data_IF_590830481410
#
_entry.id   IF_590830481410
#
_cell.length_a   1.000
_cell.length_b   1.000
_cell.length_c   1.000
_cell.angle_alpha   90.00
_cell.angle_beta   90.00
_cell.angle_gamma   90.00
#
_symmetry.space_group_name_H-M   'P 1'
#
loop_
_entity.id
_entity.type
_entity.pdbx_description
1 polymer ?
#
# COMPACT_ATOMS: atom_id res chain seq x y z
N UNK A 1 -42.66 8.52 -12.17
CA UNK A 1 -42.38 7.55 -11.20
C UNK A 1 -41.02 6.81 -12.42
N UNK A 2 -40.21 6.97 -12.41
CA UNK A 2 -39.08 5.81 -12.56
C UNK A 2 -37.58 6.23 -11.19
N UNK A 3 -37.92 4.79 -10.79
CA UNK A 3 -37.20 4.68 -9.61
C UNK A 3 -35.52 4.50 -10.81
N UNK A 4 -35.08 5.15 -10.25
CA UNK A 4 -33.56 5.19 -11.11
C UNK A 4 -32.57 4.79 -9.76
N UNK A 5 -32.43 3.23 -10.17
CA UNK A 5 -31.34 2.76 -8.89
C UNK A 5 -29.64 3.39 -9.53
N UNK A 6 -29.43 3.93 -9.23
CA UNK A 6 -27.66 4.43 -8.56
C UNK A 6 -26.95 2.84 -8.14
N UNK A 7 -26.58 2.24 -9.40
CA UNK A 7 -25.65 1.03 -8.78
C UNK A 7 -24.35 1.93 -8.58
N UNK A 8 -23.87 2.02 -7.49
CA UNK A 8 -22.60 2.37 -6.67
C UNK A 8 -22.04 0.69 -6.66
N UNK A 9 -21.08 0.64 -7.63
CA UNK A 9 -20.34 -0.09 -7.25
C UNK A 9 -18.69 0.17 -6.57
N UNK A 10 -18.67 0.29 -5.49
CA UNK A 10 -17.84 -0.17 -4.56
C UNK A 10 -17.65 -1.51 -4.37
N UNK A 11 -16.25 -2.07 -4.61
CA UNK A 11 -15.75 -2.98 -4.30
C UNK A 11 -15.49 -3.23 -2.60
N UNK A 12 -16.44 -3.46 -2.07
CA UNK A 12 -16.00 -3.91 -0.93
C UNK A 12 -17.27 -5.16 -0.78
N UNK A 13 -16.26 -6.16 -0.95
CA UNK A 13 -16.50 -7.76 -0.52
C UNK A 13 -17.32 -8.62 -1.61
N UNK A 14 -16.16 -8.62 -2.98
CA UNK A 14 -16.47 -9.61 -3.57
C UNK A 14 -15.07 -10.52 -3.18
N UNK A 15 -15.55 -11.72 -2.75
CA UNK A 15 -14.91 -13.35 -2.99
C UNK A 15 -15.15 -13.75 -4.59
N UNK A 16 -15.00 -12.57 -5.48
CA UNK A 16 -14.42 -13.04 -7.04
C UNK A 16 -13.29 -13.75 -6.84
N UNK A 17 -12.88 -14.84 -7.75
CA UNK A 17 -11.81 -15.01 -8.53
C UNK A 17 -10.66 -14.46 -8.71
N UNK A 18 -10.38 -13.48 -8.18
CA UNK A 18 -8.95 -12.55 -8.85
C UNK A 18 -8.46 -13.00 -9.36
N UNK A 19 -8.19 -12.47 -10.72
CA UNK A 19 -7.14 -12.83 -11.88
C UNK A 19 -5.63 -13.20 -11.01
N UNK A 20 -5.00 -14.06 -11.70
CA UNK A 20 -3.13 -13.98 -10.65
C UNK A 20 -3.17 -13.00 -10.94
N UNK A 21 -2.87 -12.67 -9.21
CA UNK A 21 -1.53 -11.03 -9.21
C UNK A 21 0.22 -12.19 -9.49
N UNK A 22 0.83 -11.25 -10.04
CA UNK A 22 1.76 -11.91 -11.15
C UNK A 22 3.19 -11.18 -10.88
N UNK A 23 3.77 -9.99 -9.45
CA UNK A 23 5.09 -10.21 -9.31
C UNK A 23 5.82 -11.41 -9.21
N UNK A 24 7.49 -10.85 -10.27
CA UNK A 24 8.55 -11.63 -10.32
C UNK A 24 9.40 -10.93 -9.40
N UNK A 25 10.22 -11.52 -8.04
CA UNK A 25 11.27 -10.92 -7.12
C UNK A 25 12.17 -11.91 -7.27
N UNK A 26 13.19 -11.41 -7.26
CA UNK A 26 14.88 -12.33 -7.00
C UNK A 26 15.82 -11.52 -6.49
N UNK A 27 16.34 -12.73 -5.50
CA UNK A 27 17.72 -11.43 -4.76
C UNK A 27 19.21 -12.41 -5.45
N UNK A 28 20.47 -11.52 -5.39
CA UNK A 28 21.68 -12.29 -6.11
C UNK A 28 22.45 -11.76 -5.68
N UNK A 29 23.81 -12.61 -4.69
CA UNK A 29 24.76 -12.33 -3.80
C UNK A 29 26.09 -13.27 -4.89
N UNK A 30 27.10 -12.55 -5.35
CA UNK A 30 27.75 -12.87 -6.71
C UNK A 30 29.03 -12.01 -7.11
N UNK A 31 30.58 -11.94 -6.64
CA UNK A 31 31.07 -11.48 -7.06
C UNK A 31 31.36 -9.92 -6.45
N UNK A 32 31.25 -10.44 -4.54
CA UNK A 32 31.33 -9.56 -4.08
C UNK A 32 29.49 -8.26 -3.52
N UNK A 33 29.32 -8.39 -5.04
CA UNK A 33 27.82 -7.57 -5.35
C UNK A 33 26.92 -8.14 -4.21
N UNK A 34 25.78 -7.74 -3.75
CA UNK A 34 24.14 -7.95 -3.34
C UNK A 34 23.02 -7.37 -4.03
N UNK A 35 22.36 -7.87 -4.97
CA UNK A 35 20.73 -6.87 -5.51
C UNK A 35 20.09 -7.82 -5.01
N UNK A 36 18.47 -6.94 -4.93
CA UNK A 36 17.57 -7.51 -4.94
C UNK A 36 16.68 -6.81 -6.54
N UNK A 37 15.63 -7.47 -7.32
CA UNK A 37 15.10 -6.70 -8.05
C UNK A 37 13.78 -7.71 -7.94
N UNK A 38 12.97 -6.95 -8.74
CA UNK A 38 11.42 -6.93 -8.74
C UNK A 38 10.66 -6.35 -9.64
N UNK A 39 9.49 -6.96 -10.43
CA UNK A 39 8.89 -6.79 -10.97
C UNK A 39 7.55 -6.56 -10.32
N UNK A 40 6.76 -5.07 -9.94
CA UNK A 40 5.46 -4.93 -9.62
C UNK A 40 4.59 -4.86 -10.54
N UNK A 41 3.48 -6.22 -10.57
CA UNK A 41 2.41 -6.09 -11.51
C UNK A 41 1.31 -5.94 -11.22
N UNK A 42 -0.15 -4.97 -10.91
CA UNK A 42 -0.73 -4.28 -10.72
C UNK A 42 -2.02 -4.01 -11.54
N UNK A 43 -2.89 -2.95 -11.21
CA UNK A 43 -3.99 -2.90 -12.24
C UNK A 43 -4.43 -1.45 -12.03
N UNK A 44 -3.54 -0.95 -10.92
CA UNK A 44 -3.69 0.68 -10.14
C UNK A 44 -2.40 1.18 -10.62
N UNK A 45 -2.35 1.91 -11.70
CA UNK A 45 -0.82 3.04 -11.65
C UNK A 45 -0.32 3.85 -11.47
N UNK A 46 -1.40 3.95 -10.11
CA UNK A 46 -0.90 5.15 -9.22
C UNK A 46 0.29 5.20 -8.24
N UNK A 47 1.13 4.32 -8.41
CA UNK A 47 2.02 3.99 -7.33
C UNK A 47 2.80 5.19 -6.47
N UNK A 48 2.68 5.03 -5.56
CA UNK A 48 3.46 6.06 -4.55
C UNK A 48 4.97 5.04 -3.82
N UNK A 49 5.68 6.58 -3.77
CA UNK A 49 7.08 6.48 -3.08
C UNK A 49 7.19 7.00 -1.83
N UNK A 50 7.49 6.73 -0.54
CA UNK A 50 7.28 7.29 0.82
C UNK A 50 9.18 7.13 1.42
N UNK A 51 9.70 7.95 1.19
CA UNK A 51 10.77 8.18 2.07
C UNK A 51 10.75 8.52 3.91
N UNK A 52 10.94 7.53 4.54
CA UNK A 52 11.04 8.05 5.86
C UNK A 52 12.48 8.05 6.70
N UNK A 53 12.66 9.04 7.59
CA UNK A 53 13.98 9.28 8.09
C UNK A 53 13.71 8.56 9.27
N UNK A 54 14.63 8.05 9.64
CA UNK A 54 15.15 7.50 10.99
C UNK A 54 14.93 8.25 12.39
N UNK A 55 14.03 7.43 13.03
CA UNK A 55 13.76 8.05 14.34
C UNK A 55 14.42 7.42 15.38
N UNK A 56 13.84 7.96 16.18
CA UNK A 56 14.51 7.14 17.87
C UNK A 56 14.56 5.53 17.69
N UNK A 57 13.46 5.56 17.35
CA UNK A 57 13.01 3.71 17.72
C UNK A 57 12.83 3.08 16.23
N UNK A 58 13.41 3.49 14.93
CA UNK A 58 12.94 3.37 13.68
C UNK A 58 14.04 3.68 12.94
N UNK A 59 14.96 2.61 11.84
CA UNK A 59 15.79 2.81 10.77
C UNK A 59 14.70 3.60 9.96
N UNK A 60 15.99 4.61 9.04
CA UNK A 60 15.58 5.07 7.87
C UNK A 60 15.08 3.94 6.65
N UNK A 61 13.47 4.67 5.96
CA UNK A 61 13.92 3.47 5.00
C UNK A 61 12.71 4.43 3.68
N UNK A 62 12.74 3.41 2.87
CA UNK A 62 11.72 4.24 1.47
C UNK A 62 11.14 3.38 1.20
N UNK A 63 9.55 3.28 0.86
CA UNK A 63 8.47 2.27 0.75
C UNK A 63 7.87 2.43 -1.47
N UNK A 64 7.41 1.48 -1.21
CA UNK A 64 6.55 1.44 -2.62
C UNK A 64 5.56 0.79 -2.24
N UNK A 65 4.39 1.44 -3.21
CA UNK A 65 2.56 0.65 -2.99
C UNK A 65 1.65 1.52 -3.54
N UNK A 66 1.03 1.05 -3.22
CA UNK A 66 -0.60 1.63 -4.35
C UNK A 66 -0.74 2.82 -3.16
N UNK A 67 -1.53 3.77 -3.85
CA UNK A 67 -2.41 4.45 -3.02
C UNK A 67 -2.73 5.10 -1.89
N UNK A 68 -3.31 3.68 -1.70
CA UNK A 68 -4.16 3.28 -0.04
C UNK A 68 -3.18 2.77 1.17
N UNK A 69 -1.70 3.14 0.76
CA UNK A 69 -0.53 3.21 1.43
C UNK A 69 -0.47 1.79 2.34
N UNK A 70 -0.31 0.55 1.48
CA UNK A 70 0.46 -0.95 2.18
C UNK A 70 1.52 -0.94 0.87
N UNK A 71 2.61 -1.26 2.35
CA UNK A 71 3.68 -1.55 1.48
C UNK A 71 4.10 -2.23 0.78
N UNK A 72 4.25 -2.33 -0.26
CA UNK A 72 3.91 -3.31 -1.07
C UNK A 72 5.95 -3.75 -1.27
N UNK A 73 6.92 -3.01 -1.25
CA UNK A 73 8.73 -3.33 -1.33
C UNK A 73 8.72 -1.78 -0.70
N UNK A 74 9.97 -2.93 -0.07
CA UNK A 74 10.66 -1.65 0.94
C UNK A 74 12.34 -2.19 0.79
N UNK A 75 12.81 -0.57 0.95
CA UNK A 75 14.27 -0.88 2.01
C UNK A 75 14.78 -0.06 3.11
N UNK A 76 15.63 -0.45 3.95
CA UNK A 76 15.90 0.39 4.97
C UNK A 76 17.66 0.99 4.73
N UNK A 77 17.92 2.03 5.19
CA UNK A 77 19.19 2.78 5.06
C UNK A 77 20.47 1.41 5.65
N UNK A 78 20.20 0.24 6.23
CA UNK A 78 21.33 -0.72 6.08
C UNK A 78 21.39 -1.58 5.05
N UNK A 79 20.28 -1.75 4.36
CA UNK A 79 20.01 -2.64 2.73
C UNK A 79 19.53 -3.84 3.47
N UNK A 80 18.30 -3.83 4.24
CA UNK A 80 17.49 -5.26 4.38
C UNK A 80 15.93 -4.65 3.09
N UNK A 81 15.99 -5.44 2.74
CA UNK A 81 15.15 -5.47 1.42
C UNK A 81 14.36 -6.48 1.45
N UNK A 82 12.46 -6.06 1.68
CA UNK A 82 11.72 -6.98 1.22
C UNK A 82 10.82 -6.48 -0.08
N UNK A 83 10.09 -7.32 -0.47
CA UNK A 83 8.70 -7.10 -1.56
C UNK A 83 7.97 -8.31 -1.48
N UNK A 84 6.55 -8.24 -1.52
CA UNK A 84 5.70 -9.34 -1.81
C UNK A 84 4.95 -10.00 -2.90
N UNK A 85 5.08 -10.84 -2.84
CA UNK A 85 4.50 -11.84 -4.17
C UNK A 85 2.71 -12.15 -3.44
N UNK A 86 2.11 -11.76 -4.05
CA UNK A 86 0.40 -12.20 -4.22
C UNK A 86 0.05 -13.72 -3.75
N UNK A 87 -0.89 -14.47 -3.07
CA UNK A 87 -0.40 -15.73 -2.60
C UNK A 87 -1.82 -15.98 -2.09
N UNK A 88 -2.75 -16.94 -2.09
CA UNK A 88 -3.95 -17.05 -1.44
C UNK A 88 -3.45 -18.19 -0.37
N UNK A 89 -3.44 -17.53 0.65
CA UNK A 89 -3.44 -18.75 1.51
C UNK A 89 -4.53 -18.75 2.66
N UNK A 90 -5.53 -19.52 2.81
CA UNK A 90 -6.42 -19.65 4.13
C UNK A 90 -5.96 -19.71 4.80
N UNK A 91 -6.03 -18.15 5.51
CA UNK A 91 -5.13 -18.10 6.88
C UNK A 91 -6.46 -18.58 8.00
N UNK A 92 -7.25 -19.15 7.95
CA UNK A 92 -7.91 -19.87 8.80
C UNK A 92 -8.03 -21.02 9.13
N UNK A 93 -6.94 -22.12 7.87
CA UNK A 93 -6.90 -23.14 7.96
C UNK A 93 -5.53 -23.51 9.08
N UNK A 94 -4.83 -22.27 8.97
CA UNK A 94 -3.53 -22.53 9.47
C UNK A 94 -3.73 -22.20 11.04
N UNK A 95 -2.56 -22.93 11.81
CA UNK A 95 -1.97 -22.89 13.06
C UNK A 95 -1.50 -21.81 13.67
N UNK A 96 -1.82 -20.31 13.33
CA UNK A 96 -1.05 -18.68 13.84
C UNK A 96 -1.73 -19.14 15.06
N UNK A 97 -0.58 -19.16 16.49
CA UNK A 97 -0.70 -18.70 17.30
C UNK A 97 0.04 -17.47 18.11
N UNK A 98 0.96 -16.96 17.64
CA UNK A 98 0.88 -15.74 18.15
C UNK A 98 0.99 -14.50 17.09
N UNK A 99 0.36 -13.85 15.98
CA UNK A 99 0.23 -13.47 15.13
C UNK A 99 0.55 -12.12 15.66
N UNK A 100 1.77 -10.95 14.74
CA UNK A 100 1.98 -10.29 15.50
C UNK A 100 0.27 -8.78 15.15
N UNK A 101 0.50 -8.29 16.33
CA UNK A 101 -0.76 -7.28 16.68
C UNK A 101 -0.52 -5.99 15.37
N UNK A 102 0.18 -5.67 14.81
CA UNK A 102 0.34 -4.35 14.08
C UNK A 102 0.94 -5.38 12.98
N UNK A 103 1.26 -4.53 12.00
CA UNK A 103 2.52 -4.79 10.66
C UNK A 103 3.85 -5.47 10.86
N UNK A 104 4.45 -7.08 11.39
CA UNK A 104 5.43 -7.51 11.05
C UNK A 104 6.44 -6.81 10.16
N UNK A 105 6.33 -6.82 9.26
CA UNK A 105 7.27 -6.55 8.22
C UNK A 105 7.64 -5.15 8.44
N UNK A 106 6.69 -3.90 8.45
CA UNK A 106 7.01 -2.60 9.21
C UNK A 106 7.72 -2.78 10.35
N UNK A 107 7.94 -3.64 11.32
CA UNK A 107 8.33 -3.56 12.60
C UNK A 107 9.67 -4.13 11.90
N UNK A 108 9.79 -5.49 11.38
CA UNK A 108 10.98 -5.60 10.85
C UNK A 108 11.84 -4.88 10.39
N UNK A 109 11.39 -3.87 8.87
CA UNK A 109 12.31 -2.83 8.62
C UNK A 109 12.68 -2.25 9.21
N UNK A 110 12.07 -1.60 10.21
CA UNK A 110 12.21 -0.40 10.97
C UNK A 110 13.59 -0.62 12.40
N UNK A 111 13.37 -2.40 12.51
CA UNK A 111 14.46 -2.88 13.93
C UNK A 111 15.15 -3.64 13.63
N UNK A 112 15.18 -4.30 11.91
CA UNK A 112 16.78 -5.10 11.46
C UNK A 112 17.14 -4.49 10.36
N UNK A 113 18.82 -5.09 10.66
CA UNK A 113 19.39 -4.54 9.90
C UNK A 113 19.82 -5.32 8.53
N UNK A 114 19.83 -6.65 8.41
CA UNK A 114 20.12 -7.67 7.87
C UNK A 114 19.00 -9.19 8.27
N UNK A 115 19.05 -10.03 7.27
CA UNK A 115 18.18 -11.34 7.58
C UNK A 115 18.05 -11.82 8.87
N UNK A 116 19.00 -12.38 9.64
CA UNK A 116 19.91 -12.75 10.75
C UNK A 116 18.61 -12.16 11.79
N UNK A 117 19.05 -10.83 12.07
CA UNK A 117 18.17 -10.06 13.26
C UNK A 117 16.46 -10.35 13.15
N UNK A 118 16.11 -9.90 11.41
CA UNK A 118 14.40 -10.17 11.06
C UNK A 118 14.53 -11.92 11.20
N UNK A 119 15.32 -12.86 11.01
CA UNK A 119 14.93 -14.17 11.90
C UNK A 119 14.69 -14.51 13.28
N UNK A 120 15.34 -13.70 13.95
CA UNK A 120 14.75 -13.53 15.22
C UNK A 120 13.29 -13.15 15.46
N UNK A 121 12.73 -11.87 14.85
CA UNK A 121 11.16 -11.86 15.26
C UNK A 121 10.61 -12.52 14.91
N UNK A 122 10.93 -12.99 13.09
CA UNK A 122 9.98 -14.09 12.60
C UNK A 122 9.74 -15.62 13.54
N UNK A 123 10.78 -15.99 14.03
CA UNK A 123 10.70 -16.79 15.11
C UNK A 123 9.70 -16.44 16.22
N UNK A 124 9.62 -15.26 16.59
CA UNK A 124 8.87 -15.30 17.40
C UNK A 124 6.97 -14.89 17.31
N UNK A 125 7.19 -14.04 15.84
CA UNK A 125 5.96 -14.07 15.89
C UNK A 125 5.49 -14.80 14.66
N UNK A 126 3.94 -15.51 14.60
CA UNK A 126 3.49 -16.02 12.90
C UNK A 126 3.20 -14.96 11.85
N UNK A 127 3.80 -15.52 10.70
CA UNK A 127 3.38 -14.41 9.40
C UNK A 127 2.40 -14.67 8.90
N UNK A 128 0.95 -14.09 9.57
CA UNK A 128 -0.31 -13.75 9.29
C UNK A 128 -0.42 -12.93 7.87
N UNK A 129 -0.07 -13.36 7.30
CA UNK A 129 -0.21 -12.31 6.04
C UNK A 129 -0.97 -13.20 4.59
N UNK A 130 -1.67 -13.07 3.88
CA UNK A 130 -1.75 -13.89 2.92
C UNK A 130 -1.26 -13.92 1.54
N UNK A 131 0.26 -13.89 1.87
CA UNK A 131 1.15 -13.83 0.77
C UNK A 131 2.23 -13.97 1.40
N UNK A 132 3.58 -14.20 -0.09
CA UNK A 132 4.91 -14.32 -0.05
C UNK A 132 5.86 -13.48 -0.15
N UNK A 133 6.49 -13.31 1.18
CA UNK A 133 7.43 -11.86 0.88
C UNK A 133 9.11 -12.44 0.68
N UNK A 134 9.58 -12.09 0.07
CA UNK A 134 10.87 -12.36 -0.15
C UNK A 134 11.69 -11.12 0.55
N UNK A 135 12.67 -11.57 1.35
CA UNK A 135 13.19 -10.55 2.18
C UNK A 135 15.26 -10.81 1.89
N UNK A 136 15.43 -10.35 1.68
CA UNK A 136 16.79 -9.97 1.37
C UNK A 136 18.29 -8.36 1.85
N UNK A 137 19.27 -9.34 2.37
CA UNK A 137 19.99 -8.12 2.82
C UNK A 137 21.60 -7.87 2.19
N UNK A 138 22.30 -6.69 2.61
CA UNK A 138 23.85 -6.97 1.71
C UNK A 138 24.94 -7.67 2.18
N UNK A 139 24.48 -8.51 2.92
CA UNK A 139 25.70 -10.01 3.22
C UNK A 139 25.07 -11.05 2.45
N UNK A 140 24.02 -10.71 1.52
CA UNK A 140 23.98 -11.80 0.90
C UNK A 140 22.63 -12.70 0.94
N UNK A 141 22.53 -12.36 2.49
CA UNK A 141 21.48 -13.70 2.94
C UNK A 141 20.03 -13.40 2.38
N UNK A 142 18.96 -14.59 2.05
CA UNK A 142 17.97 -14.46 1.54
C UNK A 142 16.63 -15.31 1.69
N UNK A 143 15.85 -14.77 2.39
CA UNK A 143 14.92 -15.88 2.65
C UNK A 143 13.13 -15.16 1.77
N UNK A 144 12.27 -16.74 1.61
CA UNK A 144 11.37 -16.42 1.55
C UNK A 144 10.52 -17.10 2.79
N UNK A 145 9.21 -16.22 3.21
CA UNK A 145 8.26 -16.15 4.07
C UNK A 145 7.14 -16.39 3.68
N UNK A 146 6.72 -17.27 3.96
CA UNK A 146 4.93 -17.36 3.98
C UNK A 146 4.21 -17.67 5.47
N UNK A 147 2.97 -18.09 5.27
CA UNK A 147 2.37 -18.20 6.98
C UNK A 147 2.82 -19.50 7.36
N UNK A 148 3.36 -20.64 6.15
CA UNK A 148 3.48 -22.09 6.24
C UNK A 148 4.68 -22.08 7.18
N UNK A 149 5.42 -20.97 6.65
CA UNK A 149 7.14 -21.43 6.71
C UNK A 149 8.35 -20.29 6.36
N UNK A 150 9.32 -20.44 6.40
CA UNK A 150 10.54 -19.79 5.74
C UNK A 150 11.40 -20.96 5.09
N UNK A 151 11.83 -20.09 4.02
CA UNK A 151 12.96 -21.15 3.60
C UNK A 151 13.86 -20.08 2.95
N UNK A 152 15.35 -20.39 3.51
CA UNK A 152 16.56 -19.97 3.35
C UNK A 152 17.25 -20.08 2.02
N UNK A 153 17.76 -19.16 1.55
CA UNK A 153 18.32 -18.91 -0.15
C UNK A 153 19.68 -20.13 0.02
N UNK A 154 19.40 -20.86 -0.72
CA UNK A 154 20.55 -21.89 -1.09
C UNK A 154 21.46 -21.41 -2.60
N UNK A 155 22.59 -21.64 -1.80
CA UNK A 155 23.95 -20.70 -3.43
C UNK A 155 23.29 -19.35 -3.49
N UNK A 156 23.84 -18.86 -4.84
CA UNK A 156 23.93 -17.71 -4.89
C UNK A 156 22.81 -16.38 -5.23
N UNK A 157 21.30 -16.79 -5.03
CA UNK A 157 20.35 -16.54 -6.04
C UNK A 157 19.04 -17.46 -5.12
N UNK A 158 18.12 -16.33 -5.00
CA UNK A 158 16.86 -16.80 -4.73
C UNK A 158 15.27 -16.34 -5.57
N UNK A 159 14.63 -17.10 -6.13
CA UNK A 159 13.03 -16.30 -7.06
C UNK A 159 12.16 -16.61 -6.32
N UNK A 160 11.49 -15.52 -5.94
CA UNK A 160 9.76 -15.67 -5.51
C UNK A 160 8.98 -14.95 -6.59
N UNK A 161 8.25 -15.37 -6.40
CA UNK A 161 6.95 -15.21 -7.56
C UNK A 161 5.67 -15.47 -7.35
N UNK A 162 4.24 -15.17 -7.74
CA UNK A 162 3.27 -15.57 -6.83
C UNK A 162 2.52 -16.67 -8.47
N UNK A 163 3.32 -17.24 -9.20
CA UNK A 163 2.90 -18.31 -10.07
C UNK A 163 2.11 -19.05 -9.41
N UNK A 164 0.84 -19.48 -9.26
CA UNK A 164 -0.31 -20.29 -8.68
C UNK A 164 0.44 -21.97 -9.42
N UNK A 165 0.78 -23.03 -9.20
CA UNK A 165 0.83 -24.66 -9.13
C UNK A 165 -0.58 -25.06 -9.95
N UNK A 166 -0.70 -25.46 -11.17
CA UNK A 166 -2.13 -25.88 -11.66
C UNK A 166 -1.10 -26.99 -11.74
N UNK A 167 -2.16 -28.19 -11.68
CA UNK A 167 -1.99 -29.83 -11.82
C UNK A 167 -0.03 -30.03 -12.17
N UNK A 168 0.27 -29.65 -10.56
CA UNK A 168 1.77 -29.68 -10.65
C UNK A 168 2.91 -28.50 -11.46
N UNK A 169 2.58 -27.69 -12.21
CA UNK A 169 2.76 -27.10 -13.20
C UNK A 169 3.09 -25.20 -12.82
N UNK A 170 3.85 -24.93 -13.03
CA UNK A 170 3.27 -23.33 -12.44
C UNK A 170 2.80 -22.81 -13.97
N UNK A 171 2.17 -22.16 -13.58
CA UNK A 171 0.68 -21.31 -14.22
C UNK A 171 1.69 -20.42 -15.46
N UNK A 172 3.11 -20.16 -15.17
CA UNK A 172 3.31 -18.63 -15.93
C UNK A 172 4.70 -19.63 -16.05
N UNK A 173 5.48 -19.03 -16.80
CA UNK A 173 7.28 -19.30 -16.83
C UNK A 173 7.82 -18.28 -16.14
N UNK A 174 7.89 -16.97 -16.11
CA UNK A 174 8.52 -16.15 -15.66
C UNK A 174 9.39 -16.25 -14.00
N UNK A 175 9.42 -17.42 -13.41
CA UNK A 175 10.08 -17.40 -12.27
C UNK A 175 11.15 -18.30 -12.88
N UNK A 176 10.71 -18.92 -13.76
CA UNK A 176 11.66 -20.09 -14.55
C UNK A 176 12.83 -19.19 -15.29
N UNK A 177 12.32 -18.50 -16.23
CA UNK A 177 13.03 -17.74 -16.86
C UNK A 177 14.38 -16.95 -16.32
N UNK A 178 13.46 -16.27 -15.21
CA UNK A 178 14.68 -15.55 -14.29
C UNK A 178 15.64 -16.42 -13.25
N UNK A 179 15.34 -17.98 -12.79
CA UNK A 179 15.70 -18.83 -12.26
C UNK A 179 16.49 -19.38 -13.63
N UNK A 180 16.65 -19.71 -14.75
CA UNK A 180 17.48 -20.12 -15.93
C UNK A 180 18.29 -18.96 -16.21
N UNK A 181 18.30 -17.90 -16.33
CA UNK A 181 18.84 -16.85 -16.61
C UNK A 181 20.01 -16.26 -15.46
N UNK A 182 19.79 -16.52 -14.22
CA UNK A 182 20.19 -16.56 -13.09
C UNK A 182 21.53 -17.75 -13.35
N UNK A 183 20.96 -18.70 -13.12
CA UNK A 183 21.32 -19.99 -13.13
C UNK A 183 22.80 -20.25 -14.20
N UNK A 184 22.19 -19.68 -15.54
CA UNK A 184 23.30 -20.05 -16.71
C UNK A 184 24.59 -19.00 -16.67
N UNK A 185 24.60 -17.94 -16.00
CA UNK A 185 25.32 -16.73 -15.75
C UNK A 185 26.21 -16.60 -14.69
N UNK A 186 27.45 -16.18 -14.24
CA UNK A 186 27.83 -15.30 -13.18
C UNK A 186 27.81 -13.60 -12.76
N UNK A 187 27.70 -13.36 -14.11
CA UNK A 187 26.86 -11.96 -13.98
C UNK A 187 25.90 -11.53 -12.86
N UNK A 188 26.29 -10.41 -12.30
CA UNK A 188 25.31 -9.32 -10.71
C UNK A 188 25.35 -8.12 -10.89
N UNK A 189 25.01 -7.50 -12.34
CA UNK A 189 25.33 -6.10 -12.53
C UNK A 189 23.83 -5.95 -13.00
N UNK A 190 23.83 -4.36 -12.90
CA UNK A 190 22.06 -3.78 -13.14
C UNK A 190 21.82 -4.35 -14.30
N UNK A 191 22.22 -3.94 -15.77
CA UNK A 191 22.31 -4.58 -17.02
C UNK A 191 21.86 -6.16 -16.72
N UNK A 192 22.35 -6.74 -16.66
CA UNK A 192 22.32 -8.20 -16.65
C UNK A 192 20.83 -8.29 -15.69
N UNK A 193 20.38 -7.32 -14.30
CA UNK A 193 19.57 -7.95 -13.82
C UNK A 193 18.15 -6.95 -14.50
N UNK A 194 18.61 -5.65 -15.33
CA UNK A 194 17.53 -5.42 -15.96
C UNK A 194 17.06 -6.02 -17.38
N UNK A 195 17.93 -7.02 -17.92
CA UNK A 195 17.49 -7.99 -19.19
C UNK A 195 16.87 -8.88 -18.14
N UNK A 196 16.98 -9.78 -17.04
CA UNK A 196 16.16 -10.48 -16.26
C UNK A 196 14.53 -10.29 -16.46
N UNK A 197 14.17 -8.42 -15.67
CA UNK A 197 13.22 -7.86 -15.51
C UNK A 197 12.28 -7.58 -16.66
N UNK A 198 12.98 -7.24 -17.72
CA UNK A 198 12.47 -7.14 -19.33
C UNK A 198 12.24 -8.32 -19.66
N UNK A 199 12.86 -9.95 -19.61
CA UNK A 199 12.10 -10.97 -20.27
C UNK A 199 11.02 -11.55 -18.87
N UNK A 200 10.88 -10.93 -17.92
CA UNK A 200 9.71 -11.15 -17.10
C UNK A 200 8.99 -10.27 -16.39
N UNK A 201 8.64 -9.72 -17.12
CA UNK A 201 7.27 -8.22 -17.08
C UNK A 201 6.36 -8.68 -17.63
N UNK A 202 5.08 -8.23 -17.45
CA UNK A 202 3.99 -8.54 -18.11
C UNK A 202 2.95 -7.70 -18.63
N UNK A 203 2.73 -7.68 -19.27
CA UNK A 203 1.87 -7.07 -20.36
C UNK A 203 0.17 -6.99 -20.06
N UNK A 204 -0.96 -6.39 -20.44
CA UNK A 204 -2.21 -7.00 -20.21
C UNK A 204 -3.01 -5.93 -19.71
N UNK A 205 -4.03 -6.74 -19.25
CA UNK A 205 -5.36 -6.16 -18.21
C UNK A 205 -4.00 -5.87 -16.63
N UNK A 206 -3.09 -6.95 -16.44
CA UNK A 206 -2.31 -6.84 -15.06
C UNK A 206 -1.12 -6.70 -16.14
N UNK A 207 -0.59 -5.35 -15.69
CA UNK A 207 0.37 -5.04 -16.19
C UNK A 207 1.82 -5.02 -15.16
N UNK A 208 2.80 -5.07 -14.99
CA UNK A 208 3.76 -4.40 -14.81
C UNK A 208 4.32 -3.50 -14.45
N UNK A 209 3.37 -2.20 -13.22
CA UNK A 209 3.78 -0.95 -13.42
C UNK A 209 4.95 -0.10 -13.19
N UNK A 210 6.20 -1.22 -12.59
CA UNK A 210 7.26 -0.27 -12.63
C UNK A 210 8.07 -1.60 -12.17
N UNK A 211 9.42 -1.93 -12.65
CA UNK A 211 10.41 -3.00 -12.63
C UNK A 211 11.21 -1.64 -11.29
N UNK A 212 12.20 -2.91 -10.57
CA UNK A 212 13.37 -2.06 -9.28
C UNK A 212 14.35 -3.08 -9.42
N UNK A 213 15.72 -2.63 -9.10
CA UNK A 213 16.43 -3.08 -8.91
C UNK A 213 17.39 -2.55 -7.84
N UNK A 214 17.73 -3.16 -6.56
CA UNK A 214 18.08 -2.39 -5.46
C UNK A 214 19.35 -3.34 -5.44
N UNK A 215 20.55 -2.07 -5.34
CA UNK A 215 21.89 -2.38 -4.82
C UNK A 215 21.95 -2.07 -3.31
N UNK A 216 21.82 -3.22 -2.21
CA UNK A 216 21.93 -3.54 -1.48
C UNK A 216 23.27 -2.70 -0.27
N UNK A 217 24.22 -2.98 -0.83
CA UNK A 217 25.23 -2.39 -0.82
C UNK A 217 26.01 -1.03 -0.60
N UNK A 218 25.11 -0.51 -1.61
CA UNK A 218 25.13 0.77 -1.78
C UNK A 218 23.88 1.83 -1.38
N UNK A 219 22.96 1.08 -1.21
CA UNK A 219 21.56 1.90 -0.88
C UNK A 219 21.17 2.94 -1.88
N UNK A 220 21.18 1.79 -2.95
CA UNK A 220 20.86 2.63 -4.71
C UNK A 220 19.42 1.72 -5.21
N UNK A 221 18.97 2.38 -5.85
CA UNK A 221 17.73 1.82 -6.52
C UNK A 221 17.47 2.08 -7.72
N UNK A 222 17.31 1.73 -9.15
CA UNK A 222 16.75 2.09 -9.79
C UNK A 222 15.46 1.59 -10.25
N UNK A 223 15.01 2.57 -10.65
CA UNK A 223 13.66 2.12 -10.98
C UNK A 223 13.14 2.43 -12.28
N UNK A 224 12.19 1.79 -13.20
CA UNK A 224 11.76 2.03 -14.74
C UNK A 224 10.48 1.53 -14.64
N UNK A 225 9.90 2.82 -15.35
CA UNK A 225 8.02 2.62 -15.28
C UNK A 225 7.42 2.02 -16.25
N UNK A 226 6.71 0.88 -16.25
CA UNK A 226 5.70 0.66 -17.59
C UNK A 226 6.43 -0.17 -18.49
N UNK A 227 7.16 -0.35 -18.16
CA UNK A 227 7.62 -1.76 -19.24
C UNK A 227 9.06 -0.40 -20.37
N UNK A 228 9.36 0.38 -19.56
CA UNK A 228 10.23 1.09 -20.41
C UNK A 228 11.63 1.27 -19.54
N UNK A 229 12.32 -0.09 -19.89
CA UNK A 229 13.70 0.36 -19.44
C UNK A 229 15.16 0.73 -20.10
N UNK A 230 14.67 1.88 -20.55
CA UNK A 230 15.49 2.86 -21.50
C UNK A 230 15.43 3.95 -20.16
N UNK A 231 14.86 4.26 -20.04
CA UNK A 231 14.69 5.82 -18.94
C UNK A 231 14.74 5.29 -17.48
N UNK A 232 15.87 5.64 -16.49
CA UNK A 232 15.98 5.47 -15.01
C UNK A 232 15.70 6.41 -14.32
N UNK A 233 14.83 6.24 -13.07
CA UNK A 233 15.08 7.14 -12.24
C UNK A 233 15.78 6.64 -10.76
N UNK A 234 17.26 6.76 -10.49
CA UNK A 234 17.78 6.52 -9.74
C UNK A 234 17.32 6.91 -8.23
N UNK A 235 17.23 5.73 -7.30
CA UNK A 235 17.03 6.84 -5.78
C UNK A 235 18.72 6.39 -5.17
N UNK A 236 19.32 7.15 -4.02
CA UNK A 236 20.41 7.56 -3.53
C UNK A 236 19.34 7.63 -2.22
N UNK A 237 19.45 6.68 -1.76
CA UNK A 237 18.66 5.96 -0.21
C UNK A 237 19.08 6.65 0.88
N UNK A 238 20.20 7.26 1.04
CA UNK A 238 20.79 8.16 2.21
C UNK A 238 20.74 9.56 1.76
N UNK A 239 20.94 9.99 0.23
CA UNK A 239 20.41 11.22 0.09
C UNK A 239 19.09 11.80 0.42
N UNK A 240 18.46 10.98 -0.06
CA UNK A 240 17.03 10.92 -0.09
C UNK A 240 16.44 10.99 1.26
N UNK A 241 16.87 10.06 2.28
CA UNK A 241 16.34 10.30 3.58
C UNK A 241 16.62 11.64 4.43
N UNK A 242 17.88 12.65 3.83
CA UNK A 242 18.50 13.62 4.34
C UNK A 242 17.33 14.63 3.97
N UNK A 243 16.43 14.30 2.88
CA UNK A 243 15.23 16.00 2.52
C UNK A 243 13.89 15.46 3.62
N UNK A 244 14.18 14.84 4.83
CA UNK A 244 12.97 14.57 5.77
C UNK A 244 12.11 13.70 5.15
N UNK A 245 10.82 13.31 5.96
CA UNK A 245 9.69 12.91 5.24
C UNK A 245 8.91 13.54 4.01
N UNK A 246 8.37 12.14 2.93
CA UNK A 246 7.57 12.78 2.22
C UNK A 246 7.16 11.73 1.25
N UNK A 247 5.69 12.34 0.56
CA UNK A 247 5.19 11.28 -0.16
C UNK A 247 5.29 11.84 -1.53
N UNK A 248 5.82 11.12 -2.55
CA UNK A 248 6.02 11.27 -3.98
C UNK A 248 5.08 10.12 -5.11
N UNK A 249 4.56 10.54 -5.84
CA UNK A 249 4.26 9.92 -7.38
C UNK A 249 5.02 9.51 -7.95
N UNK A 250 5.28 7.95 -8.01
CA UNK A 250 6.32 6.76 -8.86
C UNK A 250 6.47 7.78 -10.16
N UNK A 251 5.26 7.86 -11.16
CA UNK A 251 4.94 8.65 -12.63
C UNK A 251 5.99 10.00 -12.41
N UNK A 252 5.78 11.28 -12.01
CA UNK A 252 6.04 12.22 -11.47
C UNK A 252 7.98 12.13 -12.04
N UNK A 253 8.35 11.24 -11.75
CA UNK A 253 9.97 11.12 -12.32
C UNK A 253 10.54 10.95 -13.63
N UNK A 254 9.29 10.71 -14.33
CA UNK A 254 9.66 9.88 -15.76
C UNK A 254 8.92 10.71 -16.82
N UNK A 255 9.45 11.04 -17.93
CA UNK A 255 8.87 11.75 -18.85
C UNK A 255 7.19 11.37 -19.44
N UNK A 256 6.65 11.98 -19.59
CA UNK A 256 5.11 11.43 -19.85
C UNK A 256 5.41 10.36 -21.59
N UNK A 257 4.23 9.61 -21.49
CA UNK A 257 4.54 8.48 -22.63
C UNK A 257 2.72 7.57 -22.61
N UNK A 258 2.42 8.25 -24.15
CA UNK A 258 0.97 7.74 -24.46
C UNK A 258 0.53 6.38 -23.67
N UNK A 259 1.16 5.39 -23.70
CA UNK A 259 1.28 4.14 -23.05
C UNK A 259 1.05 4.06 -21.19
N UNK A 260 1.23 4.72 -20.66
CA UNK A 260 1.43 5.16 -19.26
C UNK A 260 -0.29 6.05 -19.30
N UNK A 261 -0.09 6.57 -19.85
CA UNK A 261 -1.22 8.03 -19.96
C UNK A 261 -2.65 7.47 -19.68
N UNK A 262 -2.63 6.27 -21.11
CA UNK A 262 -3.72 6.20 -21.72
C UNK A 262 -3.91 4.91 -21.05
N UNK A 263 -3.25 3.99 -19.91
CA UNK A 263 -3.68 3.45 -18.81
C UNK A 263 -3.89 3.68 -17.65
N UNK A 264 -3.40 5.25 -17.47
CA UNK A 264 -3.73 5.76 -15.96
C UNK A 264 -4.76 6.75 -16.04
N UNK A 265 -5.10 7.38 -17.38
CA UNK A 265 -6.21 7.81 -17.32
C UNK A 265 -7.89 7.37 -17.75
N UNK A 266 -7.42 6.01 -18.14
CA UNK A 266 -8.96 4.73 -18.21
C UNK A 266 -8.67 4.73 -16.74
N UNK A 267 -8.26 4.75 -15.69
CA UNK A 267 -8.55 4.04 -14.46
C UNK A 267 -9.25 4.57 -13.33
N UNK A 268 -10.15 4.25 -12.98
CA UNK A 268 -11.19 4.93 -11.97
C UNK A 268 -11.04 6.08 -10.96
N UNK A 269 -9.79 5.48 -10.44
CA UNK A 269 -9.36 6.75 -9.42
C UNK A 269 -8.37 7.46 -10.43
N UNK A 270 -8.47 7.93 -11.31
CA UNK A 270 -7.82 8.61 -11.97
C UNK A 270 -8.15 10.37 -11.66
N UNK A 271 -9.60 10.81 -11.47
CA UNK A 271 -10.89 11.65 -11.21
C UNK A 271 -9.83 12.07 -9.57
N UNK A 272 -10.07 11.32 -8.71
CA UNK A 272 -9.20 11.56 -7.55
C UNK A 272 -7.84 11.74 -7.59
N UNK A 273 -7.05 11.28 -8.68
CA UNK A 273 -5.94 11.82 -8.23
C UNK A 273 -5.52 13.40 -9.13
N UNK A 274 -6.21 13.57 -10.19
CA UNK A 274 -6.56 14.92 -10.68
C UNK A 274 -7.01 15.74 -9.77
N UNK A 275 -7.86 15.62 -9.09
CA UNK A 275 -8.23 16.34 -7.88
C UNK A 275 -7.01 16.82 -6.41
N UNK A 276 -6.19 15.88 -6.44
CA UNK A 276 -5.20 15.94 -5.35
C UNK A 276 -3.90 16.51 -6.31
N UNK A 277 -3.70 16.43 -7.37
CA UNK A 277 -2.65 17.49 -8.18
C UNK A 277 -3.21 18.49 -8.21
N UNK A 278 -4.17 18.85 -8.42
CA UNK A 278 -4.87 20.83 -8.36
C UNK A 278 -4.87 21.30 -6.84
N UNK A 279 -5.04 19.98 -6.04
CA UNK A 279 -4.71 20.64 -4.53
C UNK A 279 -3.19 21.45 -3.96
N UNK A 280 -2.37 20.25 -4.73
CA UNK A 280 -1.10 20.30 -4.81
C UNK A 280 -0.46 22.12 -5.43
N UNK A 281 -1.06 22.31 -6.52
CA UNK A 281 -1.01 23.40 -7.52
C UNK A 281 -1.52 24.53 -6.99
N UNK A 282 -2.79 24.41 -6.82
CA UNK A 282 -3.54 26.01 -6.37
C UNK A 282 -4.30 25.49 -5.11
N UNK A 283 -3.85 24.79 -4.32
CA UNK A 283 -4.00 24.70 -2.70
C UNK A 283 -5.16 23.66 -2.48
N UNK A 284 -5.24 22.99 -1.09
CA UNK A 284 -6.42 21.97 -0.70
C UNK A 284 -7.60 22.90 -0.76
N UNK A 285 -8.12 23.87 0.04
CA UNK A 285 -8.95 24.73 0.76
C UNK A 285 -9.64 25.04 -1.02
N UNK A 286 -8.73 25.59 -1.36
CA UNK A 286 -9.89 26.20 -2.66
C UNK A 286 -10.20 25.47 -3.92
N UNK A 287 -9.24 24.22 -3.89
CA UNK A 287 -9.75 22.72 -4.52
C UNK A 287 -11.38 22.40 -3.87
N UNK A 288 -11.12 21.80 -2.59
CA UNK A 288 -11.93 21.43 -1.91
C UNK A 288 -13.58 22.24 -2.51
N UNK A 289 -13.12 23.86 -2.18
CA UNK A 289 -14.67 24.69 -1.78
C UNK A 289 -15.04 25.06 -3.93
N UNK A 290 -14.13 24.51 -4.76
CA UNK A 290 -14.08 24.24 -6.16
C UNK A 290 -15.50 23.12 -6.37
N UNK A 291 -14.89 21.72 -5.77
CA UNK A 291 -15.38 20.87 -6.30
C UNK A 291 -16.91 20.13 -5.43
N UNK A 292 -16.45 20.92 -4.34
CA UNK A 292 -17.85 21.30 -3.51
C UNK A 292 -19.05 22.01 -4.18
N UNK A 293 -18.82 23.23 -4.91
CA UNK A 293 -19.59 23.49 -5.82
C UNK A 293 -19.90 22.96 -7.25
N UNK A 294 -18.96 22.54 -7.57
CA UNK A 294 -19.06 21.75 -8.89
C UNK A 294 -20.15 20.13 -8.67
N UNK A 295 -19.95 19.83 -7.48
CA UNK A 295 -20.81 18.70 -7.07
C UNK A 295 -22.32 18.91 -6.32
N UNK A 296 -22.87 20.42 -6.47
CA UNK A 296 -23.93 20.96 -5.91
C UNK A 296 -24.81 21.40 -7.01
N UNK A 297 -24.44 21.17 -8.28
CA UNK A 297 -25.00 21.47 -9.16
C UNK A 297 -26.13 20.81 -9.92
N UNK A 298 -27.31 20.83 -10.03
CA UNK A 298 -28.33 20.05 -10.05
C UNK A 298 -28.38 19.29 -11.55
N UNK A 299 -27.26 19.27 -12.42
CA UNK A 299 -26.71 18.32 -13.37
C UNK A 299 -25.05 18.20 -13.31
N UNK A 300 -24.52 17.62 -12.16
CA UNK A 300 -23.01 17.54 -12.73
C UNK A 300 -22.25 17.19 -13.67
N UNK A 301 -21.54 17.87 -14.33
CA UNK A 301 -20.63 17.36 -15.24
C UNK A 301 -20.20 15.97 -15.29
N UNK A 302 -19.73 15.08 -14.13
CA UNK A 302 -19.03 14.47 -13.88
C UNK A 302 -20.01 13.58 -12.65
N UNK A 303 -20.60 12.70 -13.40
CA UNK A 303 -21.30 11.83 -12.46
C UNK A 303 -20.80 10.94 -11.27
N UNK A 304 -19.64 10.85 -11.15
CA UNK A 304 -18.81 10.06 -10.56
C UNK A 304 -17.75 10.68 -8.98
N UNK A 305 -17.97 12.18 -9.85
CA UNK A 305 -17.55 13.07 -8.30
C UNK A 305 -17.69 12.94 -7.01
N UNK A 306 -18.56 12.72 -6.71
CA UNK A 306 -18.84 12.56 -5.32
C UNK A 306 -18.19 11.13 -4.44
N UNK A 307 -18.22 10.41 -5.06
CA UNK A 307 -16.84 9.01 -5.31
C UNK A 307 -15.56 9.39 -5.31
N UNK A 308 -15.50 10.30 -6.15
CA UNK A 308 -13.94 11.11 -6.31
C UNK A 308 -13.50 11.44 -4.66
N UNK A 309 -14.71 12.60 -4.61
CA UNK A 309 -14.24 13.37 -3.05
C UNK A 309 -14.52 12.82 -1.70
N UNK A 310 -15.26 11.30 -1.59
CA UNK A 310 -14.89 10.60 -0.94
C UNK A 310 -13.58 9.70 -0.91
N UNK A 311 -13.14 9.51 -2.12
CA UNK A 311 -11.34 9.07 -2.07
C UNK A 311 -10.66 9.60 -2.12
N UNK A 312 -10.80 11.42 -2.13
CA UNK A 312 -10.01 12.09 -1.81
C UNK A 312 -10.07 11.99 -0.26
N UNK A 313 -11.25 12.30 0.20
CA UNK A 313 -11.04 12.51 2.12
C UNK A 313 -10.28 11.02 2.74
N UNK A 314 -10.50 10.35 2.03
CA UNK A 314 -9.91 9.35 2.47
C UNK A 314 -8.31 8.99 2.26
N UNK A 315 -7.88 9.33 1.10
CA UNK A 315 -6.42 10.23 0.90
C UNK A 315 -5.97 10.63 1.75
N UNK A 316 -6.67 11.68 2.31
CA UNK A 316 -6.21 12.96 3.19
C UNK A 316 -5.55 12.36 4.30
N UNK A 317 -6.66 11.37 5.09
CA UNK A 317 -6.42 10.53 6.28
C UNK A 317 -5.16 9.52 6.08
N UNK A 318 -5.51 8.82 5.30
CA UNK A 318 -4.11 7.90 4.81
C UNK A 318 -2.50 8.91 4.99
N UNK A 319 -2.79 9.97 4.27
CA UNK A 319 -1.30 10.93 4.09
C UNK A 319 -1.23 11.33 5.39
N UNK A 320 -2.45 11.67 6.14
CA UNK A 320 -2.11 12.43 7.24
C UNK A 320 -1.88 11.31 8.41
N UNK A 321 -2.45 10.21 8.30
CA UNK A 321 -1.91 8.61 9.17
C UNK A 321 -0.36 8.59 8.63
N UNK A 322 0.11 8.07 7.76
CA UNK A 322 1.29 7.62 7.19
C UNK A 322 2.66 8.40 7.92
N UNK A 323 2.22 9.82 7.48
CA UNK A 323 3.15 11.13 8.28
C UNK A 323 3.31 10.72 9.41
N UNK A 324 2.11 10.49 10.31
CA UNK A 324 2.32 10.62 11.79
C UNK A 324 3.05 9.42 12.35
N UNK A 325 2.71 7.68 11.51
CA UNK A 325 3.30 7.19 11.80
C UNK A 325 4.56 6.45 11.44
N UNK A 326 5.28 7.84 11.10
CA UNK A 326 6.51 7.54 10.10
C UNK A 326 6.74 6.23 9.01
N UNK A 327 5.74 6.27 8.22
CA UNK A 327 6.03 5.72 7.31
C UNK A 327 4.83 4.50 7.31
N UNK A 328 4.21 3.92 8.07
CA UNK A 328 3.74 2.92 8.60
C UNK A 328 1.88 2.81 8.22
N UNK A 329 1.73 2.01 7.40
CA UNK A 329 0.21 1.82 7.09
C UNK A 329 -0.97 1.98 7.82
N UNK A 330 -2.03 2.44 7.28
CA UNK A 330 -3.05 2.87 8.41
C UNK A 330 -3.85 1.54 8.82
N UNK A 331 -3.24 0.98 10.11
CA UNK A 331 -3.30 0.08 10.56
C UNK A 331 -5.52 -0.46 11.08
N UNK A 332 -5.65 0.77 11.40
CA UNK A 332 -7.17 1.09 11.75
C UNK A 332 -7.99 0.54 10.26
N UNK A 333 -7.80 0.72 9.09
CA UNK A 333 -8.17 0.89 7.82
C UNK A 333 -8.42 -1.14 7.63
N UNK A 334 -7.21 -1.28 8.10
CA UNK A 334 -7.00 -3.09 7.97
C UNK A 334 -7.71 -3.95 9.05
N UNK A 335 -8.48 -3.30 10.61
CA UNK A 335 -8.93 -3.48 11.61
C UNK A 335 -7.65 -4.26 12.56
N UNK A 336 -6.72 -4.35 12.09
CA UNK A 336 -5.37 -5.08 13.35
C UNK A 336 -5.70 -4.10 14.44
N UNK A 337 -5.23 -5.11 15.49
CA UNK A 337 -5.32 -4.45 17.13
C UNK A 337 -5.02 -3.27 17.53
N UNK A 338 -3.69 -2.99 17.26
CA UNK A 338 -2.76 -1.70 17.32
C UNK A 338 -3.57 -0.44 16.59
N UNK A 339 -4.33 -1.14 15.45
CA UNK A 339 -4.97 0.35 14.87
C UNK A 339 -6.27 0.89 15.71
N UNK A 340 -6.69 0.40 16.54
CA UNK A 340 -7.93 1.27 17.46
C UNK A 340 -6.76 1.84 18.54
N UNK A 341 -5.51 2.00 18.35
CA UNK A 341 -5.12 2.71 19.14
C UNK A 341 -4.44 4.01 18.57
N UNK A 342 -5.33 4.97 18.34
CA UNK A 342 -5.40 6.14 17.52
C UNK A 342 -5.05 6.90 18.28
N UNK A 343 -3.38 7.13 18.45
CA UNK A 343 -2.62 8.15 19.10
C UNK A 343 -2.91 9.86 18.61
N UNK A 344 -3.33 10.69 19.35
CA UNK A 344 -3.94 12.24 19.15
C UNK A 344 -2.92 13.05 18.38
N UNK A 345 -3.27 13.68 17.45
CA UNK A 345 -2.62 14.72 16.98
C UNK A 345 -3.40 15.68 15.67
N UNK A 346 -2.44 16.87 15.81
CA UNK A 346 -3.40 17.40 14.57
C UNK A 346 -2.68 17.70 13.38
N UNK A 347 -3.48 17.74 12.19
CA UNK A 347 -3.10 17.97 10.56
C UNK A 347 -3.86 18.24 9.50
N UNK A 348 -4.15 19.61 9.63
CA UNK A 348 -5.27 20.34 8.21
C UNK A 348 -5.59 19.47 7.55
N UNK A 349 -4.93 18.43 6.58
CA UNK A 349 -5.47 17.10 6.06
C UNK A 349 -6.50 16.75 6.65
N UNK A 350 -6.66 16.10 7.91
CA UNK A 350 -7.96 15.76 8.98
C UNK A 350 -8.66 16.79 8.57
N UNK A 351 -8.77 17.90 8.78
CA UNK A 351 -10.00 19.45 8.97
C UNK A 351 -10.39 19.19 7.52
N UNK A 352 -9.46 18.94 6.71
CA UNK A 352 -10.03 18.75 4.92
C UNK A 352 -10.74 17.80 4.48
N UNK A 353 -10.76 16.46 5.31
CA UNK A 353 -10.90 15.08 4.86
C UNK A 353 -12.38 15.45 5.83
N UNK A 354 -12.42 15.93 6.84
CA UNK A 354 -14.05 15.91 7.76
C UNK A 354 -14.85 16.68 6.86
N UNK A 355 -14.22 17.93 6.23
CA UNK A 355 -15.35 18.84 5.44
C UNK A 355 -15.92 18.00 4.71
N UNK A 356 -15.20 17.26 3.73
CA UNK A 356 -15.67 16.52 2.78
C UNK A 356 -16.71 15.67 3.06
N UNK A 357 -16.21 14.88 3.94
CA UNK A 357 -17.19 13.56 4.78
C UNK A 357 -18.39 14.46 5.22
N UNK A 358 -18.17 15.48 6.16
CA UNK A 358 -19.81 16.08 6.48
C UNK A 358 -20.35 16.63 5.13
N UNK A 359 -19.72 17.11 4.21
CA UNK A 359 -20.42 17.46 2.65
C UNK A 359 -21.27 16.05 2.25
N UNK A 360 -20.42 15.37 2.13
CA UNK A 360 -21.47 14.11 1.44
C UNK A 360 -22.59 13.55 2.14
N UNK A 361 -22.18 13.52 3.14
CA UNK A 361 -22.85 12.85 4.19
C UNK A 361 -24.24 13.02 4.42
N UNK A 362 -24.36 14.29 4.16
CA UNK A 362 -25.51 15.64 4.58
C UNK A 362 -26.13 15.46 3.27
N UNK A 363 -25.80 15.20 2.20
CA UNK A 363 -26.49 15.11 0.99
C UNK A 363 -28.11 14.25 1.01
N UNK A 364 -29.08 14.43 0.86
CA UNK A 364 -30.24 13.42 0.77
C UNK A 364 -30.30 12.68 -0.58
N UNK A 365 -29.46 11.85 -0.62
CA UNK A 365 -30.00 10.36 -1.91
C UNK A 365 -28.65 9.74 -1.19
N UNK A 366 -28.59 8.69 -0.59
CA UNK A 366 -27.24 7.91 -0.39
C UNK A 366 -27.52 6.55 0.48
N UNK A 367 -27.18 5.57 -0.59
CA UNK A 367 -26.55 4.27 0.65
C UNK A 367 -26.69 4.34 1.34
N UNK A 368 -27.36 3.84 2.86
CA UNK A 368 -27.22 4.33 4.14
C UNK A 368 -25.56 3.57 4.76
N UNK A 369 -25.57 2.49 4.15
CA UNK A 369 -24.24 1.96 4.20
C UNK A 369 -22.83 2.75 4.01
N UNK A 370 -22.83 3.46 3.04
CA UNK A 370 -21.79 4.36 2.89
C UNK A 370 -22.12 5.66 3.31
N UNK A 371 -23.27 6.21 3.93
CA UNK A 371 -23.26 7.60 5.30
C UNK A 371 -22.58 6.73 6.30
N UNK A 372 -23.27 5.67 6.67
CA UNK A 372 -22.69 5.39 8.28
C UNK A 372 -21.25 4.90 8.26
N UNK A 373 -20.51 4.74 6.51
CA UNK A 373 -19.32 4.39 6.81
C UNK A 373 -18.29 6.02 6.73
N UNK A 374 -19.22 6.96 6.00
CA UNK A 374 -18.58 7.77 6.46
C UNK A 374 -18.35 8.57 7.54
N UNK A 375 -19.60 8.34 8.51
CA UNK A 375 -19.64 8.90 9.77
C UNK A 375 -18.42 8.30 10.81
N UNK A 376 -18.27 6.95 10.23
CA UNK A 376 -17.07 5.61 11.12
C UNK A 376 -15.63 6.72 10.87
N UNK A 377 -15.20 7.48 9.67
CA UNK A 377 -14.17 7.99 9.07
C UNK A 377 -14.34 9.16 9.78
N UNK A 378 -15.49 10.15 9.94
CA UNK A 378 -15.76 11.23 10.87
C UNK A 378 -15.31 11.20 12.10
N UNK A 379 -15.82 9.87 12.74
CA UNK A 379 -15.10 8.92 14.05
C UNK A 379 -14.04 9.40 14.25
N UNK A 380 -12.89 8.71 13.64
CA UNK A 380 -11.72 8.28 13.54
C UNK A 380 -11.24 10.04 13.14
N UNK A 381 -11.42 10.58 11.89
CA UNK A 381 -10.87 11.77 11.99
C UNK A 381 -11.01 12.98 13.07
N UNK A 382 -12.18 12.91 13.85
CA UNK A 382 -12.17 13.88 15.34
C UNK A 382 -11.65 13.14 16.47
N UNK A 383 -11.50 11.65 16.37
CA UNK A 383 -10.71 11.11 17.47
C UNK A 383 -9.20 11.58 17.46
N UNK A 384 -8.21 11.25 16.10
CA UNK A 384 -7.09 11.73 16.07
C UNK A 384 -6.97 13.06 16.29
N UNK A 385 -7.89 14.40 15.96
CA UNK A 385 -7.62 15.39 15.89
C UNK A 385 -7.64 15.93 17.79
N UNK A 386 -8.05 14.52 18.79
CA UNK A 386 -8.28 15.36 19.91
C UNK A 386 -9.58 15.48 20.46
N UNK A 387 -11.12 15.64 19.13
CA UNK A 387 -12.13 15.97 19.97
C UNK A 387 -12.96 14.81 19.81
N UNK A 388 -13.13 14.08 21.38
CA UNK A 388 -13.49 13.14 21.72
C UNK A 388 -14.93 12.64 21.88
N UNK A 389 -15.79 14.14 22.19
CA UNK A 389 -16.95 14.23 22.30
C UNK A 389 -17.98 13.83 20.72
N UNK A 390 -17.10 14.60 19.97
CA UNK A 390 -17.59 14.58 18.58
C UNK A 390 -17.40 13.37 17.47
N UNK A 391 -15.90 12.52 18.24
CA UNK A 391 -15.65 11.03 17.67
C UNK A 391 -16.48 9.87 18.11
N UNK A 392 -17.11 10.41 19.81
CA UNK A 392 -18.33 8.99 20.48
C UNK A 392 -19.54 9.66 19.55
N UNK A 393 -19.69 11.01 18.96
CA UNK A 393 -21.20 11.28 18.51
C UNK A 393 -21.17 10.14 17.03
N UNK A 394 -20.07 10.46 16.39
CA UNK A 394 -19.87 9.87 14.77
C UNK A 394 -19.96 8.71 14.99
N UNK A 395 -18.93 7.95 16.11
CA UNK A 395 -18.91 6.46 16.09
C UNK A 395 -20.58 6.41 16.38
N UNK A 396 -21.49 6.20 17.38
CA UNK A 396 -22.56 6.22 17.67
C UNK A 396 -23.11 6.11 16.36
N UNK A 397 -23.70 7.14 15.52
CA UNK A 397 -24.31 7.38 14.50
C UNK A 397 -23.86 6.28 13.34
N UNK A 398 -22.40 6.07 13.30
CA UNK A 398 -21.65 4.76 12.45
C UNK A 398 -22.40 3.69 12.31
N UNK A 399 -22.93 2.91 13.94
CA UNK A 399 -23.69 1.70 14.24
C UNK A 399 -24.77 1.78 14.63
N UNK A 400 -25.62 2.92 14.68
CA UNK A 400 -26.95 2.95 15.02
C UNK A 400 -27.67 2.01 14.59
N UNK A 401 -27.81 1.64 13.35
CA UNK A 401 -28.56 0.63 12.78
C UNK A 401 -27.86 -0.63 12.05
N UNK A 402 -27.36 -1.82 12.70
CA UNK A 402 -26.27 -3.15 12.16
C UNK A 402 -27.18 -3.24 10.81
N UNK A 403 -28.21 -3.52 10.44
CA UNK A 403 -28.71 -3.32 9.08
C UNK A 403 -28.47 -2.69 7.76
N UNK A 404 -28.44 -1.26 8.29
CA UNK A 404 -27.60 -0.36 7.38
C UNK A 404 -26.36 -0.21 7.66
N UNK A 405 -25.70 -0.87 8.28
CA UNK A 405 -24.04 -0.35 8.34
C UNK A 405 -23.01 -1.96 7.28
N UNK A 406 -22.26 -1.44 7.09
CA UNK A 406 -21.21 -2.38 6.64
C UNK A 406 -20.61 -3.36 8.00
N UNK A 407 -20.27 -4.57 7.45
CA UNK A 407 -19.74 -5.08 8.70
C UNK A 407 -18.49 -4.50 9.71
N UNK A 408 -17.69 -4.27 8.69
CA UNK A 408 -16.33 -3.80 9.40
C UNK A 408 -16.95 -2.45 9.70
N UNK A 409 -17.11 -1.81 9.29
CA UNK A 409 -17.68 -0.15 10.15
C UNK A 409 -18.22 -0.81 11.42
N UNK A 410 -19.20 -1.69 11.14
CA UNK A 410 -19.98 -2.20 12.64
C UNK A 410 -19.12 -2.42 13.42
N UNK A 411 -17.80 -3.39 13.29
CA UNK A 411 -17.05 -4.24 14.19
C UNK A 411 -16.14 -3.00 14.44
N UNK A 412 -15.93 -2.16 13.66
CA UNK A 412 -14.84 -0.93 14.03
C UNK A 412 -15.09 0.02 14.98
N UNK A 413 -16.68 0.85 14.77
CA UNK A 413 -17.23 1.82 15.25
C UNK A 413 -17.61 0.99 16.93
N UNK A 414 -17.83 -0.22 17.01
CA UNK A 414 -18.38 -0.68 18.53
C UNK A 414 -17.12 -1.23 19.18
N UNK A 415 -15.62 -1.39 18.47
CA UNK A 415 -14.63 -1.41 19.14
C UNK A 415 -14.26 -0.14 19.55
N UNK A 416 -14.25 1.12 18.77
CA UNK A 416 -13.95 2.16 19.43
C UNK A 416 -14.81 2.89 20.26
N UNK A 417 -16.08 3.20 20.55
CA UNK A 417 -16.69 3.12 21.67
C UNK A 417 -17.08 2.61 22.50
N UNK A 418 -16.18 1.41 22.77
CA UNK A 418 -15.97 0.57 24.01
C UNK A 418 -14.42 1.28 24.50
N UNK A 419 -13.76 1.49 23.47
CA UNK A 419 -12.12 1.84 24.17
C UNK A 419 -12.88 3.50 24.72
N UNK A 420 -13.87 4.19 24.43
CA UNK A 420 -13.72 5.70 24.71
C UNK A 420 -14.67 5.75 25.89
N UNK A 421 -15.80 4.40 25.66
CA UNK A 421 -16.54 4.48 27.29
C UNK A 421 -15.52 4.24 28.47
N UNK A 422 -14.73 3.06 28.02
CA UNK A 422 -13.83 2.54 29.38
C UNK A 422 -12.83 3.59 29.57
N UNK A 423 -12.17 4.40 29.11
CA UNK A 423 -11.43 5.72 28.87
C UNK A 423 -10.35 5.77 29.06
N UNK A 424 -9.90 4.18 28.00
CA UNK A 424 -8.49 3.71 27.90
C UNK A 424 -7.84 4.86 26.93
N UNK A 425 -7.89 6.17 26.63
CA UNK A 425 -7.77 7.42 25.66
C UNK A 425 -6.38 8.13 26.49
N UNK A 426 -5.86 7.69 27.46
CA UNK A 426 -4.81 8.45 28.18
C UNK A 426 -3.54 7.75 28.23
#
# INVERSE_FOLDING_TARGET
MQKHFILILISLLTTGIHTVKACTIFSCSRGGQTFAAANEDDTTPFTRIWYNPATKDRYGSVCFGAPDMQVAAAMNEYGLFYDFAAANYDLSKLNLKNPYKGDLMWEILGKCKNVKEAMVILKKYDFAISAKALLADKEGNSIVITPEGIIEKTGDFQVNSNCNVINGKLSCRRPEIANEMLASSQENNIDFLKAILDKTHQEGELNTLYSSIYDLKKGTINVYLFHDYNTVYTINLKAELKKGYRIENLADHFPSSFAYESFSKNHSLYLKESILQEMKDKGTETTIAHYITESEKQAPKNKNLNSALLEVALQLIKYSWNEQSNGGMWDYWFSKPEGYNVKQYKDPRLTSADNLLKYLSAKENTDLKLKNFMYEMSGFVNLAQGNTSAAKEFYEKSIYNPEETYKVTLSRGTEMLCRLDEGKWK
#
